data_IF_426871026993
#
_entry.id   IF_426871026993
#
_cell.length_a   1.000
_cell.length_b   1.000
_cell.length_c   1.000
_cell.angle_alpha   90.00
_cell.angle_beta   90.00
_cell.angle_gamma   90.00
#
_symmetry.space_group_name_H-M   'P 1'
#
loop_
_entity.id
_entity.type
_entity.pdbx_description
1 polymer ?
#
# COMPACT_ATOMS: atom_id res chain seq x y z
N UNK A 1 -1.20 12.14 -15.39
CA UNK A 1 -2.32 12.36 -16.12
C UNK A 1 -3.75 12.75 -15.60
N UNK A 2 -4.30 12.61 -14.76
CA UNK A 2 -5.79 13.52 -14.26
C UNK A 2 -4.83 15.20 -15.10
N UNK A 3 -3.81 15.70 -14.72
CA UNK A 3 -3.51 16.86 -15.21
C UNK A 3 -3.65 17.14 -16.45
N UNK A 4 -3.61 16.54 -17.18
CA UNK A 4 -3.53 16.46 -18.21
C UNK A 4 -4.89 16.59 -19.20
N UNK A 5 -5.93 16.19 -18.37
CA UNK A 5 -6.85 15.66 -18.89
C UNK A 5 -7.46 17.34 -18.06
N UNK A 6 -7.00 18.36 -17.16
CA UNK A 6 -7.60 19.03 -17.14
C UNK A 6 -8.35 18.72 -15.32
N UNK A 7 -7.76 17.90 -14.91
CA UNK A 7 -8.64 17.23 -13.73
C UNK A 7 -8.12 17.72 -12.61
N UNK A 8 -8.45 18.26 -11.25
CA UNK A 8 -7.99 18.41 -10.44
C UNK A 8 -8.32 17.07 -9.53
N UNK A 9 -6.91 16.91 -8.82
CA UNK A 9 -6.12 15.13 -8.31
C UNK A 9 -5.58 15.71 -7.21
N UNK A 10 -5.95 16.15 -5.92
CA UNK A 10 -5.32 16.61 -4.82
C UNK A 10 -4.97 15.69 -3.58
N UNK A 11 -4.50 15.41 -2.68
CA UNK A 11 -4.13 14.80 -1.40
C UNK A 11 -5.39 14.55 -1.38
N UNK A 12 -5.78 15.57 -0.50
CA UNK A 12 -7.64 15.65 0.24
C UNK A 12 -8.76 15.03 -0.75
N UNK A 13 -9.04 14.42 -2.20
CA UNK A 13 -9.64 13.83 -2.90
C UNK A 13 -8.71 12.62 -2.68
N UNK A 14 -7.73 12.33 -2.93
CA UNK A 14 -7.20 10.93 -2.39
C UNK A 14 -7.76 10.40 -0.85
N UNK A 15 -7.59 11.28 -0.04
CA UNK A 15 -8.37 10.81 1.36
C UNK A 15 -9.47 10.53 1.69
N UNK A 16 -10.26 11.54 0.88
CA UNK A 16 -11.83 11.36 1.09
C UNK A 16 -11.94 10.39 0.01
N UNK A 17 -11.49 9.94 -0.75
CA UNK A 17 -11.84 8.93 -1.69
C UNK A 17 -11.48 7.45 -1.00
N UNK A 18 -10.25 7.30 -0.34
CA UNK A 18 -10.06 6.07 0.48
C UNK A 18 -10.41 6.03 1.76
N UNK A 19 -11.18 6.89 2.27
CA UNK A 19 -11.92 6.80 3.83
C UNK A 19 -13.21 5.96 3.40
N UNK A 20 -13.68 5.94 2.20
CA UNK A 20 -14.51 5.44 1.44
C UNK A 20 -14.64 3.72 0.88
N UNK A 21 -13.36 3.19 1.00
CA UNK A 21 -12.40 2.18 0.25
C UNK A 21 -12.68 1.07 1.69
N UNK A 22 -13.01 0.09 1.54
CA UNK A 22 -12.87 -1.20 2.65
C UNK A 22 -11.51 -1.69 1.93
N UNK A 23 -10.53 -2.12 2.86
CA UNK A 23 -9.53 -3.23 3.10
C UNK A 23 -10.08 -4.55 2.69
N UNK A 24 -9.75 -4.96 1.89
CA UNK A 24 -10.09 -6.37 1.58
C UNK A 24 -9.01 -7.61 1.50
N UNK A 25 -8.00 -7.00 1.11
CA UNK A 25 -7.13 -7.89 1.18
C UNK A 25 -5.99 -8.50 1.91
N UNK A 26 -5.45 -9.55 2.23
CA UNK A 26 -4.90 -10.25 3.27
C UNK A 26 -3.64 -10.85 2.31
N UNK A 27 -2.43 -10.02 1.94
CA UNK A 27 -1.57 -9.85 1.39
C UNK A 27 -0.34 -9.39 2.04
N UNK A 28 0.89 -9.57 1.98
CA UNK A 28 2.16 -9.18 2.09
C UNK A 28 2.57 -8.07 1.81
N UNK A 29 3.04 -6.76 2.19
CA UNK A 29 3.25 -6.93 3.61
C UNK A 29 2.26 -6.62 4.66
N UNK A 30 0.66 -6.05 4.63
CA UNK A 30 -0.14 -6.08 5.57
C UNK A 30 -1.10 -7.03 5.99
N UNK A 31 -0.83 -8.06 5.39
CA UNK A 31 -1.29 -9.03 5.43
C UNK A 31 -0.10 -10.36 5.02
N UNK A 32 -0.97 -11.41 5.49
CA UNK A 32 -0.10 -13.13 5.72
C UNK A 32 0.34 -14.20 4.59
N UNK A 33 -0.11 -13.34 2.97
CA UNK A 33 0.09 -14.41 2.30
C UNK A 33 0.86 -13.68 1.09
N UNK A 34 1.53 -14.28 0.41
CA UNK A 34 2.42 -13.73 -0.44
C UNK A 34 1.76 -13.68 -1.92
N UNK A 35 1.88 -12.33 -2.67
CA UNK A 35 1.05 -11.97 -3.49
C UNK A 35 0.66 -13.28 -4.25
N UNK A 36 1.68 -14.41 -5.06
CA UNK A 36 1.14 -15.44 -5.45
C UNK A 36 -0.46 -15.90 -4.93
N UNK A 37 -0.84 -15.66 -4.18
CA UNK A 37 -1.89 -15.94 -3.44
C UNK A 37 -3.12 -14.82 -4.09
N UNK A 38 -2.59 -14.22 -3.90
CA UNK A 38 -3.53 -13.03 -4.67
C UNK A 38 -4.29 -13.39 -6.20
N UNK A 39 -3.09 -13.82 -6.81
CA UNK A 39 -3.11 -14.39 -8.04
C UNK A 39 -3.82 -15.59 -8.27
N UNK A 40 -3.74 -16.54 -7.01
CA UNK A 40 -4.69 -17.62 -7.12
C UNK A 40 -5.86 -17.55 -6.19
N UNK A 41 -6.22 -16.32 -6.04
CA UNK A 41 -8.00 -15.82 -5.82
C UNK A 41 -8.30 -15.19 -6.82
N UNK A 42 -7.49 -14.87 -8.24
CA UNK A 42 -8.49 -14.64 -8.99
C UNK A 42 -7.87 -13.05 -9.21
N UNK A 43 -7.61 -12.63 -8.34
CA UNK A 43 -6.65 -11.25 -8.79
C UNK A 43 -7.52 -9.86 -8.61
N UNK A 44 -6.85 -9.20 -9.84
CA UNK A 44 -7.66 -7.68 -9.99
C UNK A 44 -9.54 -8.08 -9.80
N UNK A 45 -9.86 -8.93 -11.20
CA UNK A 45 -10.94 -9.27 -11.85
C UNK A 45 -11.91 -9.83 -10.18
N UNK A 46 -11.45 -10.39 -9.24
CA UNK A 46 -12.26 -10.48 -7.95
C UNK A 46 -12.47 -9.48 -7.35
N UNK A 47 -11.39 -8.84 -6.91
CA UNK A 47 -11.71 -7.64 -6.48
C UNK A 47 -12.62 -6.56 -6.85
N UNK A 48 -12.55 -6.32 -8.51
CA UNK A 48 -13.53 -5.67 -9.62
C UNK A 48 -14.96 -6.27 -8.94
N UNK A 49 -15.31 -7.36 -8.96
CA UNK A 49 -16.58 -8.34 -8.63
C UNK A 49 -17.16 -7.66 -7.08
N UNK A 50 -16.07 -7.80 -6.09
CA UNK A 50 -16.53 -7.17 -4.58
C UNK A 50 -16.94 -6.20 -5.26
N UNK A 51 -16.30 -4.59 -5.63
CA UNK A 51 -16.51 -3.84 -5.84
C UNK A 51 -17.33 -2.96 -6.83
N UNK A 52 -18.14 -4.01 -7.12
CA UNK A 52 -18.74 -4.04 -8.56
C UNK A 52 -19.81 -2.79 -9.04
N UNK A 53 -20.30 -2.48 -7.68
CA UNK A 53 -21.31 -1.48 -7.63
C UNK A 53 -20.82 -0.27 -7.49
N UNK A 54 -19.57 0.11 -7.49
CA UNK A 54 -18.69 1.16 -7.28
C UNK A 54 -18.55 0.98 -8.56
N UNK A 55 -18.25 0.31 -9.63
CA UNK A 55 -17.57 0.73 -10.98
C UNK A 55 -18.32 1.60 -11.84
N UNK A 56 -17.94 2.06 -12.77
CA UNK A 56 -18.36 2.31 -14.03
C UNK A 56 -18.32 1.11 -15.26
N UNK A 57 -19.17 0.29 -14.79
CA UNK A 57 -19.29 -1.34 -15.97
C UNK A 57 -19.66 -1.15 -17.79
N UNK A 58 -19.71 0.49 -17.66
CA UNK A 58 -20.15 0.54 -19.49
C UNK A 58 -18.77 0.91 -20.03
N UNK A 59 -18.10 1.38 -19.17
CA UNK A 59 -16.74 2.26 -20.15
C UNK A 59 -16.04 1.20 -20.81
N UNK A 60 -15.89 1.54 -21.95
CA UNK A 60 -14.88 0.68 -22.77
C UNK A 60 -13.57 0.37 -22.59
N UNK A 61 -12.99 -0.80 -23.03
CA UNK A 61 -11.72 -1.49 -22.83
C UNK A 61 -10.98 -1.44 -23.82
N UNK A 62 -9.79 -2.09 -23.81
CA UNK A 62 -9.11 -2.12 -24.63
C UNK A 62 -9.01 -3.35 -25.57
N UNK A 63 -9.79 -4.51 -24.93
CA UNK A 63 -10.65 -5.35 -25.56
C UNK A 63 -11.42 -5.27 -26.42
N UNK A 64 -11.59 -4.01 -26.86
CA UNK A 64 -13.11 -3.80 -27.56
C UNK A 64 -14.54 -4.55 -27.14
N UNK A 65 -14.85 -4.38 -25.13
CA UNK A 65 -15.78 -4.54 -24.62
C UNK A 65 -15.91 -3.89 -23.72
N UNK A 66 -17.18 -3.58 -23.11
CA UNK A 66 -16.83 -3.09 -21.67
C UNK A 66 -16.55 -3.84 -20.31
N UNK A 67 -16.00 -3.05 -19.55
CA UNK A 67 -15.78 -3.37 -18.39
C UNK A 67 -16.49 -4.42 -17.98
N UNK A 68 -17.85 -4.28 -17.77
CA UNK A 68 -19.17 -5.13 -17.53
C UNK A 68 -19.00 -6.74 -18.42
N UNK A 69 -18.64 -6.59 -19.44
CA UNK A 69 -18.63 -7.45 -20.69
C UNK A 69 -17.28 -8.23 -20.02
N UNK A 70 -16.14 -7.92 -20.12
CA UNK A 70 -15.48 -8.61 -19.23
C UNK A 70 -15.54 -8.95 -18.32
N UNK A 71 -15.87 -9.18 -16.98
CA UNK A 71 -16.14 -9.90 -16.14
C UNK A 71 -17.28 -10.69 -16.23
N UNK A 72 -18.13 -10.46 -17.04
CA UNK A 72 -18.80 -11.75 -17.52
C UNK A 72 -18.46 -12.58 -18.02
N UNK A 73 -18.00 -12.45 -19.17
CA UNK A 73 -16.75 -13.21 -19.65
C UNK A 73 -15.86 -14.10 -19.17
N UNK A 74 -15.31 -13.73 -17.92
CA UNK A 74 -14.78 -14.70 -17.23
C UNK A 74 -15.58 -15.83 -16.36
N UNK A 75 -16.56 -14.84 -16.27
CA UNK A 75 -17.47 -15.80 -15.32
C UNK A 75 -17.64 -17.28 -16.33
N UNK A 76 -18.07 -16.86 -17.46
CA UNK A 76 -18.53 -17.88 -18.08
C UNK A 76 -17.22 -18.80 -18.85
N UNK A 77 -16.50 -17.97 -19.08
CA UNK A 77 -15.09 -18.50 -19.24
C UNK A 77 -14.23 -19.70 -18.33
N UNK A 78 -15.21 -19.97 -16.69
CA UNK A 78 -15.10 -20.77 -16.02
C UNK A 78 -13.57 -20.41 -15.24
N UNK A 79 -13.28 -18.59 -15.27
CA UNK A 79 -11.98 -18.25 -14.65
C UNK A 79 -12.20 -18.48 -13.03
N UNK A 80 -13.05 -18.10 -12.56
CA UNK A 80 -13.00 -18.07 -10.75
C UNK A 80 -12.85 -19.36 -10.52
N UNK A 81 -13.43 -20.45 -11.05
CA UNK A 81 -13.50 -21.94 -10.83
C UNK A 81 -12.14 -22.35 -10.73
N UNK A 82 -10.99 -22.20 -12.08
CA UNK A 82 -10.16 -22.37 -11.96
C UNK A 82 -8.97 -21.48 -11.19
N UNK A 83 -9.17 -20.42 -10.85
CA UNK A 83 -8.71 -19.88 -9.59
C UNK A 83 -8.41 -20.71 -8.22
N UNK A 84 -9.86 -21.09 -8.14
CA UNK A 84 -9.78 -21.40 -6.71
C UNK A 84 -9.60 -23.20 -7.16
N UNK A 85 -9.58 -23.59 -8.16
CA UNK A 85 -8.66 -25.32 -8.39
C UNK A 85 -6.91 -24.72 -7.48
N UNK A 86 -6.52 -23.89 -7.89
CA UNK A 86 -4.98 -23.34 -7.28
C UNK A 86 -5.31 -23.11 -5.32
N UNK A 87 -6.37 -23.00 -4.98
CA UNK A 87 -6.25 -22.86 -3.57
C UNK A 87 -6.62 -23.58 -2.84
N UNK A 88 -7.21 -25.09 -3.49
CA UNK A 88 -7.89 -26.12 -3.10
C UNK A 88 -6.26 -26.92 -2.88
N UNK A 89 -5.46 -26.42 -3.47
CA UNK A 89 -3.82 -27.29 -3.18
C UNK A 89 -3.39 -27.03 -1.76
N UNK A 90 -4.27 -25.64 -0.93
CA UNK A 90 -3.37 -25.24 -0.07
C UNK A 90 -4.25 -24.97 0.87
N UNK A 91 -5.32 -25.70 0.86
CA UNK A 91 -6.75 -25.98 1.54
C UNK A 91 -7.08 -24.73 1.92
N UNK A 92 -7.13 -23.46 0.92
CA UNK A 92 -7.47 -22.24 1.26
C UNK A 92 -8.79 -21.90 0.39
N UNK A 93 -9.76 -20.81 0.86
CA UNK A 93 -11.11 -20.19 -0.25
C UNK A 93 -10.60 -19.11 0.08
N UNK A 94 -10.73 -18.50 -1.16
CA UNK A 94 -10.83 -17.40 -2.19
C UNK A 94 -11.03 -16.22 -0.58
N UNK A 95 -11.79 -16.26 0.15
CA UNK A 95 -12.34 -15.58 1.29
C UNK A 95 -11.03 -15.07 2.04
N UNK A 96 -9.84 -16.09 2.16
CA UNK A 96 -8.82 -16.33 2.98
C UNK A 96 -7.83 -14.87 2.32
N UNK A 97 -8.04 -15.16 1.16
CA UNK A 97 -6.74 -13.61 0.41
C UNK A 97 -7.62 -12.66 0.11
N UNK A 98 -8.61 -12.70 -0.35
CA UNK A 98 -9.88 -11.47 -0.97
C UNK A 98 -10.84 -12.02 -0.26
N UNK A 99 -11.50 -11.15 0.45
CA UNK A 99 -12.62 -10.60 2.12
C UNK A 99 -13.90 -10.30 0.75
N UNK A 100 -14.92 -10.48 0.94
CA UNK A 100 -16.18 -10.34 0.37
C UNK A 100 -16.16 -8.51 0.81
N UNK A 101 -16.89 -7.76 0.29
CA UNK A 101 -16.56 -6.06 0.35
C UNK A 101 -17.55 -6.05 1.82
N UNK A 102 -18.92 -6.75 2.14
CA UNK A 102 -19.61 -7.01 3.50
C UNK A 102 -18.83 -7.09 4.60
N UNK A 103 -17.28 -7.71 4.26
CA UNK A 103 -16.90 -8.47 5.23
C UNK A 103 -15.22 -7.90 4.95
N UNK A 104 -14.85 -6.76 5.02
CA UNK A 104 -13.54 -6.55 5.00
C UNK A 104 -12.51 -7.11 6.28
N UNK A 105 -10.99 -7.04 6.01
CA UNK A 105 -10.28 -6.57 7.29
C UNK A 105 -10.66 -5.27 7.82
N UNK A 106 -10.90 -4.50 6.87
CA UNK A 106 -11.12 -3.11 7.63
C UNK A 106 -12.11 -1.85 6.58
N UNK A 107 -12.76 -1.33 7.45
CA UNK A 107 -13.87 0.32 6.50
C UNK A 107 -12.90 0.79 6.16
N UNK A 108 -11.62 0.99 6.63
CA UNK A 108 -10.87 2.00 5.64
C UNK A 108 -10.17 1.97 4.83
N UNK A 109 -9.44 2.55 3.64
CA UNK A 109 -8.64 2.14 2.57
C UNK A 109 -6.97 1.90 3.31
N UNK A 110 -6.26 1.00 3.02
CA UNK A 110 -4.99 1.16 3.55
C UNK A 110 -4.17 1.90 3.78
N UNK A 111 -4.25 3.41 2.60
CA UNK A 111 -3.26 4.36 2.93
C UNK A 111 -4.38 5.89 3.61
N UNK A 112 -2.76 6.22 4.48
CA UNK A 112 -3.61 7.25 5.15
C UNK A 112 -3.06 9.08 4.78
N UNK A 113 -3.48 9.78 4.40
CA UNK A 113 -2.93 11.32 3.85
C UNK A 113 -2.57 12.05 5.15
N UNK A 114 -1.46 12.03 5.74
CA UNK A 114 -1.36 13.03 6.66
C UNK A 114 -0.96 14.51 6.58
N UNK A 115 -1.19 15.30 7.23
CA UNK A 115 -0.84 17.01 7.52
C UNK A 115 -0.70 17.27 8.59
N UNK A 116 0.75 18.53 8.74
CA UNK A 116 1.00 19.11 9.87
C UNK A 116 2.12 19.75 9.44
N UNK A 117 2.36 20.36 9.92
CA UNK A 117 3.82 21.65 10.14
C UNK A 117 5.04 20.99 9.53
N UNK A 118 5.21 19.68 9.73
CA UNK A 118 6.74 19.00 8.74
C UNK A 118 5.95 18.55 7.69
N UNK A 119 4.48 18.35 7.13
CA UNK A 119 3.95 18.23 5.89
C UNK A 119 3.18 18.78 5.41
N UNK A 120 2.82 20.57 5.71
CA UNK A 120 1.35 20.48 5.37
C UNK A 120 1.08 20.81 3.84
N UNK A 121 1.52 20.27 3.10
CA UNK A 121 1.22 19.80 1.57
C UNK A 121 0.32 18.26 1.44
N UNK A 122 0.96 17.98 2.76
CA UNK A 122 0.60 15.89 2.76
C UNK A 122 1.58 15.37 2.82
N UNK A 123 1.12 14.20 3.62
CA UNK A 123 2.57 13.02 3.22
C UNK A 123 1.76 11.53 3.72
N UNK A 124 1.90 10.65 2.72
CA UNK A 124 1.21 9.17 2.59
C UNK A 124 2.31 8.36 4.07
N UNK A 125 1.18 7.25 4.29
CA UNK A 125 1.56 6.07 5.33
C UNK A 125 0.59 5.12 4.49
N UNK A 126 1.35 4.25 4.89
CA UNK A 126 0.31 2.14 4.93
C UNK A 126 0.18 2.00 6.42
N UNK A 127 -0.84 3.37 6.59
CA UNK A 127 -1.18 2.56 8.34
C UNK A 127 -1.69 1.63 8.80
N UNK A 128 -2.31 0.80 7.65
CA UNK A 128 -2.27 -1.18 8.21
C UNK A 128 -1.16 -1.52 8.52
N UNK A 129 -0.07 -1.64 8.11
CA UNK A 129 1.24 -2.03 8.65
C UNK A 129 1.70 -1.14 10.11
N UNK A 130 1.15 -0.02 10.30
CA UNK A 130 1.99 0.79 11.43
C UNK A 130 1.05 0.10 12.44
N UNK A 131 2.17 0.14 13.68
CA UNK A 131 1.67 -0.46 14.81
C UNK A 131 0.89 0.48 15.81
N UNK A 132 0.10 -0.02 16.83
CA UNK A 132 -1.29 0.84 17.19
C UNK A 132 -1.06 1.89 18.11
N UNK A 133 0.33 1.69 18.70
CA UNK A 133 1.40 2.00 19.74
C UNK A 133 2.24 3.63 18.88
N UNK A 134 2.04 3.27 17.59
CA UNK A 134 2.80 4.33 16.81
C UNK A 134 2.17 5.48 16.22
N UNK A 135 0.60 5.39 16.33
CA UNK A 135 -0.18 6.23 15.82
C UNK A 135 -0.22 7.36 16.91
N UNK A 136 0.68 7.57 17.70
CA UNK A 136 0.51 8.97 18.68
C UNK A 136 1.63 8.12 19.43
N UNK A 137 2.87 9.07 19.05
CA UNK A 137 3.77 8.70 19.86
C UNK A 137 5.03 10.17 19.80
N UNK A 138 5.65 10.52 20.50
CA UNK A 138 6.36 11.63 20.54
C UNK A 138 8.05 11.07 20.36
N UNK A 139 9.22 11.12 19.22
CA UNK A 139 10.42 10.48 18.56
C UNK A 139 10.94 11.37 18.68
N UNK A 140 12.14 11.03 19.11
CA UNK A 140 13.26 11.77 18.80
C UNK A 140 14.17 11.78 17.25
N UNK A 141 14.03 13.50 16.54
CA UNK A 141 14.43 13.41 15.41
C UNK A 141 15.62 13.49 15.19
N UNK A 142 15.83 12.20 14.09
CA UNK A 142 17.41 12.12 13.58
C UNK A 142 17.17 12.46 12.02
N UNK A 143 17.86 13.97 11.61
CA UNK A 143 17.88 13.81 10.23
C UNK A 143 18.93 13.78 9.59
N UNK A 144 19.06 13.13 8.47
CA UNK A 144 20.17 12.74 7.36
C UNK A 144 19.51 13.69 6.27
N UNK A 145 20.82 14.20 5.42
CA UNK A 145 20.85 14.42 4.24
C UNK A 145 21.18 13.81 2.71
N UNK A 146 21.12 12.35 2.87
CA UNK A 146 21.29 11.06 1.85
C UNK A 146 20.55 10.02 2.95
N UNK A 147 20.55 9.15 1.90
CA UNK A 147 19.83 7.57 2.12
C UNK A 147 21.45 6.74 2.57
N UNK A 148 22.56 7.11 2.19
CA UNK A 148 23.76 6.19 2.69
C UNK A 148 23.89 6.70 4.17
N UNK A 149 23.68 8.03 4.58
CA UNK A 149 24.44 7.98 5.84
C UNK A 149 23.42 7.88 6.75
N UNK A 150 22.07 7.91 6.35
CA UNK A 150 21.02 7.11 7.64
C UNK A 150 21.10 5.26 7.58
N UNK A 151 21.81 4.50 6.56
CA UNK A 151 21.69 3.32 6.53
C UNK A 151 23.42 2.95 7.22
N UNK A 152 24.60 4.06 7.08
CA UNK A 152 25.13 3.90 8.21
C UNK A 152 24.87 3.78 9.49
N UNK A 153 24.15 4.88 9.91
CA UNK A 153 23.72 5.19 11.24
C UNK A 153 22.91 3.99 11.74
N UNK A 154 21.81 3.35 10.62
CA UNK A 154 21.47 1.87 11.32
C UNK A 154 22.17 1.23 12.03
N UNK A 155 23.37 0.83 10.69
CA UNK A 155 24.43 -0.80 10.80
C UNK A 155 25.21 0.23 11.83
N UNK A 156 25.39 1.37 12.37
CA UNK A 156 26.65 1.08 13.25
C UNK A 156 25.79 1.54 14.60
N UNK A 157 24.25 1.55 14.59
CA UNK A 157 23.36 1.16 15.79
C UNK A 157 23.40 2.94 16.98
N UNK A 158 23.83 3.62 16.03
CA UNK A 158 23.42 4.86 16.24
C UNK A 158 21.87 4.97 16.59
N UNK A 159 20.94 4.98 15.66
CA UNK A 159 19.58 4.60 15.75
C UNK A 159 18.87 3.67 16.90
N UNK A 160 18.37 4.46 17.78
CA UNK A 160 17.62 3.84 19.05
C UNK A 160 16.20 3.58 18.66
N UNK A 161 15.67 2.35 19.79
CA UNK A 161 14.10 2.64 19.78
C UNK A 161 13.33 3.95 20.16
N UNK A 162 12.66 4.62 19.58
CA UNK A 162 11.64 6.28 19.71
C UNK A 162 12.77 6.99 18.88
N UNK A 163 13.21 6.48 18.01
CA UNK A 163 14.24 7.90 16.83
C UNK A 163 12.64 7.68 15.93
N UNK A 164 13.02 8.99 15.57
CA UNK A 164 12.46 9.01 14.17
C UNK A 164 13.73 9.64 12.38
N UNK A 165 13.91 8.67 11.67
CA UNK A 165 14.76 9.09 10.84
C UNK A 165 14.26 9.83 10.11
N UNK A 166 14.47 10.90 9.16
CA UNK A 166 14.36 11.68 8.40
C UNK A 166 15.29 11.96 7.40
N UNK A 167 14.96 11.12 6.31
CA UNK A 167 16.13 11.28 5.29
C UNK A 167 15.71 12.49 3.95
N UNK A 168 16.42 13.59 3.76
CA UNK A 168 16.33 14.84 3.44
C UNK A 168 16.71 14.65 1.61
N UNK A 169 16.50 15.80 0.80
CA UNK A 169 16.98 16.08 -0.29
C UNK A 169 16.71 14.96 -1.64
N UNK A 170 16.44 13.54 -1.12
CA UNK A 170 15.95 12.30 -1.72
C UNK A 170 14.73 12.82 -2.98
N UNK A 171 14.20 14.06 -2.71
CA UNK A 171 13.00 14.55 -3.35
C UNK A 171 13.22 14.21 -5.43
N UNK A 172 11.94 14.64 -5.80
CA UNK A 172 12.19 15.06 -7.59
C UNK A 172 13.12 15.91 -7.88
N UNK A 173 12.82 16.56 -7.14
CA UNK A 173 14.39 18.10 -7.51
C UNK A 173 15.84 17.67 -6.58
N UNK A 174 15.89 16.90 -6.16
CA UNK A 174 17.41 16.48 -5.09
C UNK A 174 17.66 15.43 -5.96
N UNK A 175 17.59 14.07 -5.91
CA UNK A 175 17.94 12.86 -6.08
C UNK A 175 17.29 12.08 -7.09
N UNK A 176 15.89 12.52 -7.31
CA UNK A 176 14.83 12.19 -8.72
C UNK A 176 14.19 11.17 -8.15
N UNK A 177 14.02 11.29 -6.05
CA UNK A 177 12.74 10.13 -5.63
C UNK A 177 13.20 8.88 -5.64
N UNK A 178 14.39 8.70 -5.52
CA UNK A 178 14.93 7.19 -5.45
C UNK A 178 14.12 6.56 -4.44
N UNK A 179 13.91 4.99 -4.26
CA UNK A 179 13.45 4.16 -3.64
C UNK A 179 14.42 4.00 -2.50
N UNK A 180 13.81 4.29 -1.26
CA UNK A 180 14.34 4.24 0.45
C UNK A 180 14.39 2.59 0.89
N UNK A 181 15.03 1.69 -0.08
CA UNK A 181 14.73 0.31 0.01
C UNK A 181 16.44 -0.22 1.04
N UNK A 182 16.94 0.34 0.78
CA UNK A 182 18.41 -0.18 1.74
C UNK A 182 18.02 0.43 2.86
N UNK A 183 17.74 1.28 3.28
CA UNK A 183 17.49 2.14 4.68
C UNK A 183 16.27 1.12 5.32
N UNK A 184 14.84 0.95 4.52
CA UNK A 184 13.97 -0.17 4.90
C UNK A 184 14.42 -1.69 5.45
N UNK A 185 15.84 -1.94 4.62
CA UNK A 185 15.77 -3.30 4.92
C UNK A 185 16.85 -3.56 6.38
N UNK A 186 17.53 -2.34 6.14
CA UNK A 186 18.80 -2.36 7.45
C UNK A 186 17.73 -2.09 8.39
N UNK A 187 16.59 -1.18 8.96
CA UNK A 187 15.60 -1.35 9.45
C UNK A 187 15.16 -2.76 10.08
N UNK A 188 14.76 -3.05 9.43
CA UNK A 188 13.79 -4.31 9.11
C UNK A 188 14.40 -5.89 9.48
N UNK A 189 15.56 -5.33 9.54
CA UNK A 189 16.73 -6.45 9.93
C UNK A 189 16.87 -6.56 11.30
N UNK A 190 16.27 -5.45 12.19
CA UNK A 190 15.89 -5.62 13.80
C UNK A 190 14.55 -5.57 13.92
N UNK A 191 13.98 -6.24 14.02
CA UNK A 191 12.40 -6.82 14.50
C UNK A 191 12.11 -5.43 15.71
N UNK A 192 12.86 -5.42 16.94
CA UNK A 192 12.47 -3.89 18.01
C UNK A 192 13.14 -2.91 17.45
N UNK A 193 13.88 -2.79 16.54
CA UNK A 193 14.01 -1.37 15.69
C UNK A 193 12.39 -0.91 14.77
N UNK A 194 12.61 -1.97 13.68
CA UNK A 194 11.64 -1.66 12.83
C UNK A 194 9.65 -1.45 13.78
N UNK A 195 9.80 -2.28 15.30
CA UNK A 195 8.37 -1.72 15.90
C UNK A 195 8.36 -0.74 16.20
N UNK A 196 9.67 0.57 16.37
CA UNK A 196 9.79 1.11 17.56
C UNK A 196 10.26 2.66 17.15
N UNK A 197 10.55 2.82 15.93
CA UNK A 197 11.37 4.34 14.83
C UNK A 197 9.73 4.62 14.17
N UNK A 198 10.05 5.70 12.85
CA UNK A 198 9.31 6.05 12.25
C UNK A 198 10.43 6.50 10.92
N UNK A 199 10.27 6.12 9.97
CA UNK A 199 10.78 7.01 8.58
C UNK A 199 10.37 7.08 8.24
N UNK A 200 11.28 8.74 7.64
CA UNK A 200 10.02 9.36 7.00
C UNK A 200 11.10 10.23 5.59
N UNK A 201 10.52 10.23 4.50
CA UNK A 201 11.68 10.80 3.45
C UNK A 201 11.00 11.67 2.39
N UNK A 202 11.66 12.59 1.81
CA UNK A 202 11.09 13.11 0.61
C UNK A 202 11.27 12.57 -0.56
N UNK A 203 11.86 11.25 -0.45
CA UNK A 203 12.20 10.30 -1.65
C UNK A 203 10.98 9.75 -1.46
N UNK A 204 11.15 8.17 -1.71
CA UNK A 204 9.73 7.04 -1.91
C UNK A 204 9.87 5.74 -1.08
N UNK A 205 8.73 4.87 -0.87
CA UNK A 205 9.03 3.60 -0.35
C UNK A 205 8.18 2.88 -1.46
N UNK A 206 8.48 1.15 -1.78
CA UNK A 206 7.59 0.50 -2.41
C UNK A 206 6.50 -0.11 -2.67
N UNK A 207 5.81 -0.50 -2.48
CA UNK A 207 4.62 -1.57 -2.33
C UNK A 207 5.19 -2.53 -1.17
N UNK A 208 6.80 -3.00 -1.19
CA UNK A 208 6.96 -4.05 -0.70
C UNK A 208 7.98 -3.85 0.73
N UNK A 209 8.55 -2.49 0.70
CA UNK A 209 8.92 -1.99 2.01
C UNK A 209 8.21 -1.08 3.04
#
# INVERSE_FOLDING_TARGET
>A
IAKEFGIELDADTFDRLHRGAHYLLNIRPAGEWPAQFFYYAGGVPTIMEEIKDMLHLDVMTVTGKTLGENLEDLKKNGFYDKCQSYLDKWNLKREDIIRPFDKPFGTDGSIAILKGNLAPDGAVVKHTVVPKEMFNAVLRARPYDCEEDAIHAVLTHEIKPGDAVIIRYEGPKGSGMPEMFYTTEAIASDAELGASIALLTDGRFSGAS
#
